data_IF_251050419232
#
_entry.id   IF_251050419232
#
_cell.length_a   1.000
_cell.length_b   1.000
_cell.length_c   1.000
_cell.angle_alpha   90.00
_cell.angle_beta   90.00
_cell.angle_gamma   90.00
#
_symmetry.space_group_name_H-M   'P 1'
#
loop_
_entity.id
_entity.type
_entity.pdbx_description
1 polymer ?
#
# COMPACT_ATOMS: atom_id res chain seq x y z
N UNK A 1 -8.49 -7.02 6.09
CA UNK A 1 -8.87 -5.51 6.68
C UNK A 1 -9.91 -4.63 6.52
N UNK A 2 -10.14 -3.46 7.61
CA UNK A 2 -10.96 -2.29 6.90
C UNK A 2 -10.06 -1.81 6.30
N UNK A 3 -11.01 -0.39 5.46
CA UNK A 3 -10.17 0.10 4.79
C UNK A 3 -9.44 1.65 5.88
N UNK A 4 -10.24 1.61 6.86
CA UNK A 4 -9.46 2.76 7.93
C UNK A 4 -8.21 1.60 8.62
N UNK A 5 -7.85 0.57 8.99
CA UNK A 5 -7.38 -0.21 9.87
C UNK A 5 -5.93 0.24 8.73
N UNK A 6 -6.73 -0.45 6.95
CA UNK A 6 -5.35 -0.32 6.49
C UNK A 6 -4.41 0.76 6.38
N UNK A 7 -4.96 2.30 6.11
CA UNK A 7 -4.52 3.63 6.04
C UNK A 7 -3.47 3.91 7.67
N UNK A 8 -4.26 2.92 8.54
CA UNK A 8 -3.03 3.68 9.67
C UNK A 8 -2.04 2.90 9.62
N UNK A 9 -1.94 1.44 8.98
CA UNK A 9 -1.11 0.66 8.89
C UNK A 9 -0.08 1.31 7.77
N UNK A 10 -0.82 1.49 6.48
CA UNK A 10 0.24 2.86 5.29
C UNK A 10 1.01 3.89 5.80
N UNK A 11 -0.18 4.15 6.65
CA UNK A 11 0.56 6.02 7.12
C UNK A 11 1.79 5.30 8.43
N UNK A 12 1.81 4.50 8.75
CA UNK A 12 3.43 4.00 9.51
C UNK A 12 4.11 3.92 8.70
N UNK A 13 3.95 2.84 7.66
CA UNK A 13 5.10 2.68 6.80
C UNK A 13 5.39 4.03 5.32
N UNK A 14 4.45 4.66 5.27
CA UNK A 14 4.94 5.90 4.59
C UNK A 14 6.03 7.16 5.78
N UNK A 15 5.28 7.13 6.63
CA UNK A 15 6.21 7.74 7.67
C UNK A 15 7.96 6.98 7.87
N UNK A 16 7.88 5.66 8.28
CA UNK A 16 9.18 5.01 7.97
C UNK A 16 10.35 5.51 6.65
N UNK A 17 9.26 6.18 5.81
CA UNK A 17 10.22 6.23 4.53
C UNK A 17 10.11 4.50 3.48
N UNK A 18 11.15 4.95 2.48
CA UNK A 18 11.02 3.16 1.67
C UNK A 18 12.49 2.81 2.08
N UNK A 19 12.97 1.61 1.63
CA UNK A 19 13.52 0.57 1.62
C UNK A 19 13.74 -0.29 2.61
N UNK A 20 13.79 -0.39 3.83
CA UNK A 20 13.22 -1.60 4.98
C UNK A 20 12.13 -1.88 4.78
N UNK A 21 11.18 -1.41 4.53
CA UNK A 21 9.59 -1.48 4.71
C UNK A 21 8.72 -1.91 3.66
N UNK A 22 9.17 -2.06 2.54
CA UNK A 22 8.92 -2.20 0.91
C UNK A 22 7.97 -3.21 1.22
N UNK A 23 8.70 -4.26 1.32
CA UNK A 23 7.93 -5.63 1.20
C UNK A 23 6.31 -5.73 2.43
N UNK A 24 7.05 -4.98 3.77
CA UNK A 24 5.82 -5.31 4.50
C UNK A 24 4.73 -4.59 4.02
N UNK A 25 4.83 -3.06 3.40
CA UNK A 25 4.09 -2.08 2.83
C UNK A 25 3.11 -2.94 1.39
N UNK A 26 3.59 -3.50 0.43
CA UNK A 26 3.51 -4.46 -0.49
C UNK A 26 2.47 -5.42 0.07
N UNK A 27 2.53 -6.48 1.07
CA UNK A 27 1.70 -7.33 1.71
C UNK A 27 0.69 -6.77 2.24
N UNK A 28 0.33 -4.78 2.73
CA UNK A 28 -0.58 -5.04 3.49
C UNK A 28 -1.77 -4.47 2.26
N UNK A 29 -0.72 -3.33 0.85
CA UNK A 29 -1.61 -3.47 -0.36
C UNK A 29 -1.88 -4.48 -0.79
N UNK A 30 -1.29 -6.10 -0.78
CA UNK A 30 -2.20 -6.89 -1.67
C UNK A 30 -3.22 -7.72 -0.37
N UNK A 31 -3.01 -7.41 0.87
CA UNK A 31 -4.64 -7.75 1.21
C UNK A 31 -5.42 -6.23 1.05
N UNK A 32 -5.45 -4.73 0.62
CA UNK A 32 -6.00 -3.60 0.53
C UNK A 32 -7.04 -4.52 -1.12
N UNK A 33 -5.88 -4.75 -1.46
CA UNK A 33 -6.63 -5.60 -2.88
C UNK A 33 -7.30 -6.55 -2.85
N UNK A 34 -7.13 -7.63 -2.00
CA UNK A 34 -8.15 -8.68 -1.91
C UNK A 34 -9.53 -8.61 -1.14
N UNK A 35 -9.40 -7.49 -0.42
CA UNK A 35 -10.42 -7.42 0.66
C UNK A 35 -11.71 -6.00 -0.19
N UNK A 36 -10.49 -5.29 -0.64
CA UNK A 36 -11.43 -3.98 -1.11
C UNK A 36 -11.16 -3.47 -2.56
N UNK A 37 -10.42 -4.31 -3.48
CA UNK A 37 -10.40 -3.91 -5.18
C UNK A 37 -8.80 -3.19 -5.22
N UNK A 38 -8.76 -3.02 -6.40
CA UNK A 38 -7.93 -2.30 -7.36
C UNK A 38 -7.14 -0.73 -6.52
N UNK A 39 -9.04 -0.03 -7.68
CA UNK A 39 -9.54 1.29 -6.37
C UNK A 39 -8.99 1.36 -5.36
N UNK A 40 -9.02 0.81 -4.39
CA UNK A 40 -8.62 1.09 -3.03
C UNK A 40 -7.40 1.18 -2.97
N UNK A 41 -6.36 0.87 -3.55
CA UNK A 41 -4.97 0.35 -3.47
C UNK A 41 -4.39 1.27 -4.64
N UNK A 42 -4.60 1.78 -5.56
CA UNK A 42 -4.33 2.86 -6.48
C UNK A 42 -4.46 4.18 -5.73
N UNK A 43 -5.54 4.51 -4.96
CA UNK A 43 -6.05 5.63 -3.75
C UNK A 43 -4.99 5.44 -2.50
N UNK A 44 -4.54 5.02 -2.00
CA UNK A 44 -3.21 4.96 -0.96
C UNK A 44 -2.20 5.14 -1.87
N UNK A 45 -1.77 4.50 -2.93
CA UNK A 45 -0.46 4.89 -4.13
C UNK A 45 -0.45 6.35 -3.70
N UNK A 46 -1.63 7.11 -4.08
CA UNK A 46 -1.27 8.19 -4.24
C UNK A 46 -1.61 8.91 -3.22
N UNK A 47 -2.47 8.77 -2.21
CA UNK A 47 -2.67 9.17 -0.80
C UNK A 47 -1.63 9.51 -0.39
N UNK A 48 -0.58 8.83 -0.34
CA UNK A 48 1.26 8.42 0.38
C UNK A 48 1.91 8.48 -0.26
N UNK A 49 1.74 8.73 -2.03
CA UNK A 49 2.80 8.83 -2.93
C UNK A 49 4.09 7.72 -2.72
N UNK A 50 3.08 6.69 -2.55
CA UNK A 50 4.04 4.92 -2.96
C UNK A 50 5.13 5.38 -4.20
N UNK A 51 4.61 5.91 -5.22
CA UNK A 51 5.44 5.98 -6.35
C UNK A 51 6.99 6.30 -5.57
N UNK A 52 6.74 7.73 -5.60
CA UNK A 52 8.00 8.20 -5.00
C UNK A 52 8.72 7.31 -3.71
N UNK A 53 8.22 6.82 -2.62
CA UNK A 53 8.34 6.82 -1.40
C UNK A 53 9.07 4.90 -1.77
N UNK A 54 8.57 3.71 -2.83
CA UNK A 54 8.59 2.64 -2.92
C UNK A 54 8.78 1.93 -4.21
N UNK A 55 7.96 2.70 -5.22
CA UNK A 55 8.08 2.52 -6.19
C UNK A 55 7.29 1.38 -6.75
N UNK A 56 5.87 2.18 -5.94
CA UNK A 56 4.67 1.64 -6.44
C UNK A 56 3.90 2.64 -7.42
N UNK A 57 3.67 1.99 -8.33
CA UNK A 57 2.66 3.15 -9.54
C UNK A 57 1.20 2.47 -9.54
N UNK A 58 0.31 3.12 -9.71
CA UNK A 58 -1.29 3.12 -9.60
C UNK A 58 -1.25 2.19 -10.75
N UNK A 59 -1.95 1.34 -10.73
CA UNK A 59 -2.12 -0.11 -11.35
C UNK A 59 -1.58 -1.06 -10.94
N UNK A 60 -0.30 -1.14 -10.17
CA UNK A 60 0.44 -1.85 -9.72
C UNK A 60 -0.29 -2.93 -9.53
N UNK A 61 -0.34 -4.28 -9.40
CA UNK A 61 -0.67 -5.44 -8.93
C UNK A 61 -0.46 -6.08 -8.14
N UNK A 62 -0.53 -6.28 -6.96
CA UNK A 62 -0.18 -6.92 -5.63
C UNK A 62 -0.80 -8.56 -5.34
N UNK A 63 -0.12 -9.31 -5.65
CA UNK A 63 -0.51 -10.65 -4.81
C UNK A 63 -0.31 -11.30 -3.98
N UNK A 64 -0.90 -11.66 -2.93
CA UNK A 64 -0.85 -12.36 -1.57
C UNK A 64 0.21 -13.54 -1.86
N UNK A 65 1.21 -13.53 -1.05
CA UNK A 65 2.22 -14.91 -1.34
C UNK A 65 1.40 -16.06 -1.41
#
# INVERSE_FOLDING_TARGET
MTLEKARELLAVQADMGGGYNRNATRLILAEVKLDHGQGAVDAFIREFDMETLFGFKPGTEFKTP
#
